data_IF_656639071458
#
_entry.id   IF_656639071458
#
_cell.length_a   1.000
_cell.length_b   1.000
_cell.length_c   1.000
_cell.angle_alpha   90.00
_cell.angle_beta   90.00
_cell.angle_gamma   90.00
#
_symmetry.space_group_name_H-M   'P 1'
#
loop_
_entity.id
_entity.type
_entity.pdbx_description
1 polymer ?
#
# COMPACT_ATOMS: atom_id res chain seq x y z
N UNK A 1 -13.54 18.86 -8.82
CA UNK A 1 -13.25 18.20 -7.49
C UNK A 1 -11.53 18.19 -7.12
N UNK A 2 -10.77 18.37 -6.31
CA UNK A 2 -9.63 18.48 -6.05
C UNK A 2 -8.80 16.96 -6.16
N UNK A 3 -8.24 16.87 -6.62
CA UNK A 3 -7.47 15.39 -6.12
C UNK A 3 -7.13 14.90 -4.78
N UNK A 4 -7.11 13.69 -4.36
CA UNK A 4 -6.77 13.54 -3.32
C UNK A 4 -5.16 12.80 -2.86
N UNK A 5 -4.39 12.86 -2.26
CA UNK A 5 -3.41 11.84 -2.04
C UNK A 5 -3.38 11.17 -0.75
N UNK A 6 -3.54 9.79 -0.99
CA UNK A 6 -3.59 8.72 0.09
C UNK A 6 -2.45 8.24 0.83
N UNK A 7 -2.29 8.49 2.12
CA UNK A 7 -0.57 8.20 2.17
C UNK A 7 -0.84 6.74 3.15
N UNK A 8 -0.17 6.10 2.78
CA UNK A 8 -0.03 4.64 3.24
C UNK A 8 1.27 4.56 4.24
N UNK A 9 1.57 4.38 5.42
CA UNK A 9 2.76 4.41 6.07
C UNK A 9 2.86 2.44 6.67
N UNK A 10 3.90 1.99 6.01
CA UNK A 10 4.22 0.36 5.78
C UNK A 10 5.57 0.59 6.51
N UNK A 11 5.50 0.39 7.80
CA UNK A 11 7.26 -0.54 8.47
C UNK A 11 6.91 -1.85 8.57
N UNK A 12 7.76 -2.12 7.45
CA UNK A 12 8.30 -3.42 7.64
C UNK A 12 9.57 -3.66 8.33
N UNK A 13 9.31 -4.75 9.28
CA UNK A 13 9.86 -5.59 9.95
C UNK A 13 10.08 -7.01 9.09
N UNK A 14 10.94 -7.66 9.82
CA UNK A 14 11.07 -9.55 9.20
C UNK A 14 10.27 -10.29 9.30
N UNK A 15 9.16 -9.77 9.87
CA UNK A 15 8.09 -10.71 9.79
C UNK A 15 6.91 -10.75 8.83
N UNK A 16 6.44 -9.57 8.11
CA UNK A 16 6.00 -8.70 7.38
C UNK A 16 4.84 -8.74 8.40
N UNK A 17 4.57 -8.55 9.03
CA UNK A 17 3.36 -8.46 10.14
C UNK A 17 2.72 -7.26 10.21
N UNK A 18 3.14 -6.39 9.94
CA UNK A 18 2.23 -4.61 9.06
C UNK A 18 1.51 -5.49 7.44
N UNK A 19 1.62 -6.60 6.98
CA UNK A 19 1.07 -6.61 5.72
C UNK A 19 -0.32 -7.22 6.01
N UNK A 20 -0.73 -7.53 6.73
CA UNK A 20 -2.03 -7.56 7.35
C UNK A 20 -2.57 -5.77 7.03
N UNK A 21 -2.70 -5.27 7.79
CA UNK A 21 -3.24 -3.73 8.00
C UNK A 21 -2.92 -3.22 6.71
N UNK A 22 -2.08 -2.61 5.94
CA UNK A 22 -1.82 -2.85 4.83
C UNK A 22 -3.09 -3.25 3.83
N UNK A 23 -3.31 -4.59 3.83
CA UNK A 23 -4.29 -4.81 3.21
C UNK A 23 -5.84 -4.29 3.44
N UNK A 24 -5.39 -4.04 4.54
CA UNK A 24 -7.24 -3.72 4.82
C UNK A 24 -7.25 -2.39 4.67
N UNK A 25 -6.19 -1.38 4.92
CA UNK A 25 -5.83 0.15 4.26
C UNK A 25 -6.23 0.25 2.57
N UNK A 26 -5.38 -0.46 1.86
CA UNK A 26 -5.36 -0.52 0.58
C UNK A 26 -6.50 -1.30 0.51
N UNK A 27 -7.57 -2.12 0.67
CA UNK A 27 -8.99 -2.22 -0.08
C UNK A 27 -9.83 -0.86 0.22
N UNK A 28 -9.39 -0.77 1.67
CA UNK A 28 -10.80 0.82 1.84
C UNK A 28 -10.31 1.73 1.06
N UNK A 29 -8.87 1.95 0.29
CA UNK A 29 -8.63 3.25 -0.29
C UNK A 29 -9.12 2.82 -1.45
N UNK A 30 -9.32 1.61 -2.02
CA UNK A 30 -9.33 1.17 -3.50
C UNK A 30 -11.04 1.55 -3.70
N UNK A 31 -12.09 1.22 -2.08
CA UNK A 31 -13.61 1.40 -2.28
C UNK A 31 -13.72 2.83 -2.53
N UNK A 32 -13.07 3.70 -2.20
CA UNK A 32 -13.38 5.22 -1.95
C UNK A 32 -12.53 5.98 -2.80
N UNK A 33 -11.88 5.83 -3.64
CA UNK A 33 -10.84 6.18 -4.00
C UNK A 33 -11.38 6.64 -5.71
N UNK A 34 -11.00 7.72 -6.45
CA UNK A 34 -11.19 7.94 -7.49
C UNK A 34 -10.56 8.42 -8.15
N UNK A 35 -10.51 8.13 -9.94
CA UNK A 35 -9.56 7.65 -10.74
C UNK A 35 -8.51 9.15 -10.87
N UNK A 36 -8.66 9.90 -10.21
CA UNK A 36 -7.80 11.55 -10.36
C UNK A 36 -7.32 11.54 -8.42
N UNK A 37 -6.94 10.25 -8.01
CA UNK A 37 -6.22 10.12 -6.61
C UNK A 37 -5.50 9.44 -6.69
N UNK A 38 -4.51 9.86 -5.57
CA UNK A 38 -2.84 8.93 -5.88
C UNK A 38 -2.57 8.46 -4.63
N UNK A 39 -1.65 7.13 -4.28
CA UNK A 39 -1.71 6.68 -3.27
C UNK A 39 -0.12 6.77 -3.76
N UNK A 40 0.45 7.53 -2.17
CA UNK A 40 1.69 7.61 -1.84
C UNK A 40 2.48 6.20 -0.29
N UNK A 41 3.29 5.51 -1.08
CA UNK A 41 3.14 4.74 0.01
C UNK A 41 4.76 4.84 1.01
N UNK A 42 4.75 4.95 2.14
CA UNK A 42 5.94 5.42 3.30
C UNK A 42 6.58 4.23 3.52
N UNK A 43 7.32 3.63 2.93
CA UNK A 43 7.97 2.17 3.27
C UNK A 43 9.15 2.67 4.64
N UNK A 44 9.21 2.09 5.80
CA UNK A 44 10.27 2.10 6.47
C UNK A 44 10.62 0.76 6.83
N UNK A 45 12.03 0.25 6.50
CA UNK A 45 12.34 -0.62 6.61
C UNK A 45 14.25 -0.83 7.07
N UNK A 46 14.10 -1.38 8.53
CA UNK A 46 15.60 -1.63 8.80
C UNK A 46 16.57 -2.37 8.02
N UNK A 47 16.27 -3.05 6.27
CA UNK A 47 17.08 -3.89 5.74
C UNK A 47 16.73 -5.61 6.76
N UNK A 48 16.94 -6.38 5.28
CA UNK A 48 16.23 -7.21 5.72
C UNK A 48 16.05 -8.07 4.81
N UNK A 49 15.45 -9.76 5.09
CA UNK A 49 15.17 -10.54 4.24
C UNK A 49 13.87 -10.53 3.00
N UNK A 50 13.92 -10.26 1.81
CA UNK A 50 13.16 -9.94 1.37
C UNK A 50 11.80 -10.59 1.01
N UNK A 51 11.62 -11.42 1.69
CA UNK A 51 10.54 -12.58 1.18
C UNK A 51 9.31 -12.55 1.51
N UNK A 52 9.24 -11.84 3.12
CA UNK A 52 7.77 -11.14 4.02
C UNK A 52 7.47 -10.19 2.96
N UNK A 53 7.94 -9.54 2.08
CA UNK A 53 7.24 -8.42 1.36
C UNK A 53 6.29 -9.23 -0.26
N UNK A 54 6.66 -10.28 -0.46
CA UNK A 54 6.08 -9.84 -1.28
C UNK A 54 4.64 -10.57 -1.43
N UNK A 55 3.20 -10.27 -0.03
CA UNK A 55 2.34 -10.34 0.01
C UNK A 55 1.82 -8.91 -0.41
N UNK A 56 2.99 -7.58 0.36
CA UNK A 56 2.78 -6.74 0.26
C UNK A 56 2.58 -6.21 -1.41
N UNK A 57 3.83 -6.44 -1.62
CA UNK A 57 4.00 -6.12 -3.42
C UNK A 57 2.85 -6.36 -4.12
N UNK A 58 2.08 -7.40 -3.83
CA UNK A 58 0.74 -7.96 -4.26
C UNK A 58 -0.11 -7.20 -4.14
N UNK A 59 -0.46 -6.38 -2.87
CA UNK A 59 -1.51 -5.31 -2.23
C UNK A 59 -1.10 -4.04 -3.47
N UNK A 60 -0.03 -4.00 -3.42
CA UNK A 60 0.04 -2.22 -4.40
C UNK A 60 -0.35 -2.93 -5.41
N UNK A 61 -0.09 -3.90 -5.71
CA UNK A 61 -0.03 -3.98 -7.81
C UNK A 61 -2.07 -4.09 -7.71
N UNK A 62 -3.06 -4.12 -6.88
CA UNK A 62 -4.26 -3.86 -7.10
C UNK A 62 -4.06 -2.88 -6.89
N UNK A 63 -3.77 -1.99 -6.35
CA UNK A 63 -3.67 0.05 -6.56
C UNK A 63 -4.01 0.15 -7.93
N UNK A 64 -2.79 -0.19 -8.78
CA UNK A 64 -2.20 -0.10 -9.57
C UNK A 64 -3.12 -0.69 -10.99
N UNK A 65 -3.73 -1.73 -10.75
CA UNK A 65 -4.85 -2.40 -11.47
C UNK A 65 -6.08 -1.52 -11.57
N UNK A 66 -6.29 -0.72 -10.48
CA UNK A 66 -7.88 0.75 -10.22
C UNK A 66 -7.53 1.44 -11.09
N UNK A 67 -5.86 2.08 -11.49
CA UNK A 67 -5.44 3.32 -11.69
C UNK A 67 -5.51 3.99 -11.53
N UNK A 68 -5.15 3.81 -9.97
CA UNK A 68 -4.39 4.56 -8.47
C UNK A 68 -2.69 4.48 -9.43
N UNK A 69 -2.09 5.75 -9.08
CA UNK A 69 -0.91 5.77 -9.49
C UNK A 69 0.14 6.07 -8.14
#
# INVERSE_FOLDING_TARGET
MKPCIYVIDFEGDIHASQTRALREEISAIIEVAKPQDEVLLRLESPGGVVYGYGLAASQLTRLKQKGLN
#
